data_IF_379133904300
#
_entry.id   IF_379133904300
#
_cell.length_a   1.000
_cell.length_b   1.000
_cell.length_c   1.000
_cell.angle_alpha   90.00
_cell.angle_beta   90.00
_cell.angle_gamma   90.00
#
_symmetry.space_group_name_H-M   'P 1'
#
loop_
_entity.id
_entity.type
_entity.pdbx_description
1 polymer ?
#
# COMPACT_ATOMS: atom_id res chain seq x y z
N UNK A 1 -16.30 -10.03 44.45
CA UNK A 1 -16.11 -8.74 43.08
C UNK A 1 -16.34 -9.51 42.05
N UNK A 2 -17.00 -10.48 41.37
CA UNK A 2 -16.55 -11.67 40.70
C UNK A 2 -16.83 -11.43 39.14
N UNK A 3 -17.09 -10.47 38.62
CA UNK A 3 -17.93 -10.52 37.29
C UNK A 3 -17.67 -9.13 36.35
N UNK A 4 -16.62 -8.30 36.42
CA UNK A 4 -16.42 -7.27 36.22
C UNK A 4 -16.41 -6.97 34.59
N UNK A 5 -17.05 -7.00 33.83
CA UNK A 5 -17.38 -6.66 32.53
C UNK A 5 -16.01 -6.22 31.90
N UNK A 6 -14.77 -5.59 32.70
CA UNK A 6 -13.83 -5.01 31.93
C UNK A 6 -12.73 -6.19 31.78
N UNK A 7 -12.74 -7.53 32.41
CA UNK A 7 -11.98 -8.61 32.99
C UNK A 7 -12.08 -8.81 31.18
N UNK A 8 -12.55 -9.62 30.81
CA UNK A 8 -12.63 -10.20 29.02
C UNK A 8 -12.21 -9.58 28.72
N UNK A 9 -12.24 -8.24 28.32
CA UNK A 9 -11.68 -6.93 27.56
C UNK A 9 -10.29 -7.24 27.18
N UNK A 10 -9.89 -6.94 28.96
CA UNK A 10 -8.21 -7.06 29.14
C UNK A 10 -7.82 -8.11 28.59
N UNK A 11 -8.35 -8.83 29.22
CA UNK A 11 -8.06 -10.64 28.40
C UNK A 11 -8.00 -10.98 27.46
N UNK A 12 -8.56 -9.85 26.04
CA UNK A 12 -9.01 -10.46 24.71
C UNK A 12 -7.57 -9.47 24.29
N UNK A 13 -7.17 -7.81 25.04
CA UNK A 13 -6.43 -7.03 24.61
C UNK A 13 -5.36 -7.83 24.61
N UNK A 14 -4.81 -8.30 25.96
CA UNK A 14 -3.68 -8.85 26.37
C UNK A 14 -3.03 -10.21 25.55
N UNK A 15 -4.27 -10.83 25.09
CA UNK A 15 -3.78 -12.24 24.47
C UNK A 15 -3.35 -12.23 23.13
N UNK A 16 -4.51 -10.74 22.20
CA UNK A 16 -4.40 -10.16 21.12
C UNK A 16 -2.73 -9.45 20.97
N UNK A 17 -1.90 -8.55 21.99
CA UNK A 17 -0.95 -8.15 21.63
C UNK A 17 0.34 -9.02 21.51
N UNK A 18 -0.20 -10.22 22.79
CA UNK A 18 0.75 -11.52 22.96
C UNK A 18 1.03 -12.22 21.47
N UNK A 19 0.06 -12.56 20.70
CA UNK A 19 -0.37 -12.82 19.43
C UNK A 19 0.43 -12.34 18.46
N UNK A 20 0.50 -10.71 18.42
CA UNK A 20 1.06 -9.78 17.35
C UNK A 20 2.10 -9.94 17.78
N UNK A 21 3.10 -10.11 19.04
CA UNK A 21 4.35 -10.25 19.11
C UNK A 21 4.77 -12.12 18.56
N UNK A 22 4.08 -12.73 18.96
CA UNK A 22 4.80 -13.82 18.81
C UNK A 22 4.86 -14.36 17.06
N UNK A 23 3.70 -13.88 16.48
CA UNK A 23 3.64 -13.88 14.86
C UNK A 23 4.76 -13.07 14.05
N UNK A 24 4.97 -11.47 15.02
CA UNK A 24 6.16 -10.98 14.41
C UNK A 24 7.48 -11.58 14.94
N UNK A 25 7.79 -12.25 15.48
CA UNK A 25 8.93 -13.26 15.65
C UNK A 25 9.29 -14.16 14.60
N UNK A 26 8.25 -14.66 14.60
CA UNK A 26 8.02 -15.87 13.35
C UNK A 26 7.95 -15.55 12.17
N UNK A 27 7.70 -14.23 11.70
CA UNK A 27 7.63 -13.76 10.48
C UNK A 27 9.00 -13.18 9.96
N UNK A 28 9.94 -12.98 10.99
CA UNK A 28 11.00 -12.09 10.60
C UNK A 28 12.00 -13.11 9.63
N UNK A 29 11.58 -14.17 9.85
CA UNK A 29 12.91 -15.03 9.38
C UNK A 29 12.27 -16.00 8.52
N UNK A 30 10.89 -15.73 7.81
CA UNK A 30 9.82 -16.81 6.45
C UNK A 30 9.63 -15.61 6.00
N UNK A 31 10.28 -14.29 5.45
CA UNK A 31 9.91 -13.10 4.44
C UNK A 31 9.32 -13.94 2.79
N UNK A 32 9.67 -14.85 2.74
CA UNK A 32 10.03 -15.58 1.45
C UNK A 32 8.43 -16.32 1.12
N UNK A 33 8.28 -17.41 2.29
CA UNK A 33 7.15 -18.50 2.14
C UNK A 33 5.91 -17.34 2.38
N UNK A 34 5.71 -16.54 3.43
CA UNK A 34 4.39 -15.74 3.65
C UNK A 34 3.99 -14.89 2.58
N UNK A 35 4.68 -14.73 1.67
CA UNK A 35 4.09 -13.68 0.23
C UNK A 35 3.36 -14.92 -0.61
N UNK A 36 3.51 -16.40 -0.60
CA UNK A 36 2.77 -17.28 -1.35
C UNK A 36 1.69 -18.10 -1.17
N UNK A 37 1.18 -17.89 0.18
CA UNK A 37 0.35 -18.47 0.60
C UNK A 37 -1.20 -17.45 1.28
N UNK A 38 -1.30 -16.74 1.53
CA UNK A 38 -2.64 -15.80 1.60
C UNK A 38 -3.54 -14.51 0.94
N UNK A 39 -4.34 -15.24 0.32
CA UNK A 39 -5.03 -14.56 -0.36
C UNK A 39 -6.32 -14.93 0.70
N UNK A 40 -6.75 -13.37 1.14
CA UNK A 40 -8.05 -13.36 1.66
C UNK A 40 -8.32 -12.84 2.99
N UNK A 41 -8.32 -11.93 3.29
CA UNK A 41 -8.57 -11.22 4.97
C UNK A 41 -7.96 -10.12 5.45
N UNK A 42 -8.54 -8.64 4.58
CA UNK A 42 -8.61 -7.47 5.35
C UNK A 42 -8.19 -7.21 6.11
N UNK A 43 -7.43 -6.19 6.74
CA UNK A 43 -7.59 -5.04 7.40
C UNK A 43 -6.14 -4.57 8.34
N UNK A 44 -5.21 -3.94 7.77
CA UNK A 44 -4.89 -2.53 8.23
C UNK A 44 -3.67 -2.69 10.04
N UNK A 45 -3.28 -1.47 9.80
CA UNK A 45 -2.14 -1.02 11.24
C UNK A 45 -1.53 -2.02 11.77
N UNK A 46 0.23 -1.50 11.03
CA UNK A 46 1.27 -1.45 12.10
C UNK A 46 2.51 -2.19 11.55
N UNK A 47 2.76 -1.55 10.76
CA UNK A 47 4.68 -2.04 10.20
C UNK A 47 5.34 -1.21 9.88
N UNK A 48 5.84 -0.16 10.11
CA UNK A 48 6.73 0.60 10.05
C UNK A 48 7.73 0.34 9.20
N UNK A 49 7.77 0.55 7.69
CA UNK A 49 9.00 0.37 7.12
C UNK A 49 9.25 1.80 6.71
N UNK A 50 9.56 2.32 7.27
CA UNK A 50 10.61 3.70 7.09
C UNK A 50 11.59 3.21 6.32
N UNK A 51 11.13 3.37 5.23
CA UNK A 51 11.98 3.48 3.55
C UNK A 51 11.27 3.56 1.98
N UNK A 52 10.50 3.00 2.12
CA UNK A 52 9.44 3.33 1.07
C UNK A 52 7.84 3.98 1.75
N UNK A 53 7.67 4.76 0.83
CA UNK A 53 6.39 5.31 1.13
C UNK A 53 5.48 4.75 0.48
N UNK A 54 4.57 3.96 0.84
CA UNK A 54 3.96 2.56 0.52
C UNK A 54 3.35 3.21 -1.21
N UNK A 55 4.37 2.68 -1.96
CA UNK A 55 4.11 3.08 -3.31
C UNK A 55 1.95 2.31 -3.68
N UNK A 56 1.93 1.14 -2.84
CA UNK A 56 0.71 0.96 -3.15
C UNK A 56 -0.63 1.73 -2.43
N UNK A 57 -0.29 2.13 -1.38
CA UNK A 57 -1.27 2.94 -0.78
C UNK A 57 -1.26 4.49 -1.91
N UNK A 58 0.17 5.02 -2.19
CA UNK A 58 -0.01 5.88 -3.08
C UNK A 58 -1.07 6.21 -4.32
N UNK A 59 -1.02 4.65 -4.83
CA UNK A 59 -1.60 4.18 -6.26
C UNK A 59 -3.14 4.01 -6.48
N UNK A 60 -3.53 3.51 -5.09
CA UNK A 60 -4.85 3.22 -4.46
C UNK A 60 -6.20 4.89 -5.23
N UNK A 61 -5.37 6.08 -5.52
CA UNK A 61 -5.65 7.22 -6.11
C UNK A 61 -5.72 6.98 -7.73
N UNK A 62 -4.56 6.15 -8.66
CA UNK A 62 -4.45 5.97 -9.60
C UNK A 62 -5.78 4.90 -10.38
N UNK A 63 -5.96 4.08 -9.56
CA UNK A 63 -7.31 2.77 -9.91
C UNK A 63 -8.16 3.48 -10.40
N UNK A 64 -8.86 4.35 -10.03
CA UNK A 64 -9.89 5.32 -10.29
C UNK A 64 -10.10 5.59 -11.74
N UNK A 65 -8.81 6.13 -12.27
CA UNK A 65 -9.01 6.52 -13.98
C UNK A 65 -8.06 5.17 -14.48
N UNK A 66 -7.22 4.11 -13.94
CA UNK A 66 -6.12 3.86 -14.86
C UNK A 66 -6.38 2.16 -14.90
N UNK A 67 -7.84 2.07 -13.71
CA UNK A 67 -8.44 0.51 -13.89
C UNK A 67 -6.98 -0.20 -12.68
N UNK A 68 -7.91 -0.95 -12.47
CA UNK A 68 -7.71 -1.96 -10.72
C UNK A 68 -6.10 -2.49 -10.73
N UNK A 69 -5.89 -2.74 -11.80
CA UNK A 69 -4.30 -3.51 -12.49
C UNK A 69 -3.53 -2.39 -13.34
N UNK A 70 -3.80 -1.39 -13.16
CA UNK A 70 -3.19 0.02 -13.64
C UNK A 70 -3.14 -0.41 -15.51
N UNK A 71 -3.66 -0.91 -15.74
CA UNK A 71 -4.02 -2.01 -17.95
C UNK A 71 -4.99 -0.32 -18.23
N UNK A 72 -5.72 0.56 -17.67
CA UNK A 72 -6.25 0.88 -18.11
C UNK A 72 -7.69 1.29 -17.91
N UNK A 73 -8.45 2.03 -18.41
CA UNK A 73 -10.09 2.33 -18.27
C UNK A 73 -10.75 3.58 -19.07
N UNK A 74 -10.57 4.81 -18.15
CA UNK A 74 -10.79 6.12 -18.08
C UNK A 74 -9.21 6.41 -19.12
N UNK A 75 -8.15 6.48 -18.38
CA UNK A 75 -6.72 6.66 -18.84
C UNK A 75 -6.51 5.57 -19.40
N UNK A 76 -4.84 5.70 -19.89
CA UNK A 76 -4.29 4.41 -20.67
C UNK A 76 -3.43 3.67 -19.74
N UNK A 77 -3.56 2.69 -20.27
CA UNK A 77 -2.56 2.13 -19.60
C UNK A 77 -0.86 2.38 -19.23
N UNK A 78 -0.73 2.45 -17.47
CA UNK A 78 0.75 3.15 -17.14
C UNK A 78 1.29 1.84 -16.46
N UNK A 79 1.04 0.85 -15.77
CA UNK A 79 1.74 -0.46 -15.44
C UNK A 79 2.50 -0.02 -16.31
N UNK A 80 3.93 -0.41 -16.10
CA UNK A 80 5.39 -0.68 -16.68
C UNK A 80 5.98 0.50 -17.18
N UNK A 81 5.47 1.80 -17.24
CA UNK A 81 6.14 2.36 -17.87
C UNK A 81 6.89 3.05 -16.81
N UNK A 82 8.15 3.88 -17.56
CA UNK A 82 9.52 4.30 -16.84
C UNK A 82 8.85 5.46 -16.12
N UNK A 83 10.24 5.00 -14.93
CA UNK A 83 9.61 5.87 -13.69
C UNK A 83 9.67 7.20 -14.09
N UNK A 84 10.65 7.73 -14.72
CA UNK A 84 11.40 9.54 -14.97
C UNK A 84 9.78 10.09 -15.73
N UNK A 85 9.41 9.35 -16.83
CA UNK A 85 8.19 9.61 -16.91
C UNK A 85 6.88 10.06 -16.18
N UNK A 86 6.73 8.98 -15.16
CA UNK A 86 5.43 9.11 -14.96
C UNK A 86 6.05 10.41 -13.49
N UNK A 87 7.12 10.45 -13.43
CA UNK A 87 7.68 11.86 -12.49
C UNK A 87 7.15 12.74 -13.23
N UNK A 88 7.57 12.81 -14.28
CA UNK A 88 7.36 14.16 -15.09
C UNK A 88 6.02 14.49 -15.58
N UNK A 89 4.83 13.16 -15.83
CA UNK A 89 3.45 13.67 -15.71
C UNK A 89 2.93 14.05 -14.29
N UNK A 90 3.59 13.43 -13.43
CA UNK A 90 2.58 13.65 -11.74
C UNK A 90 2.74 14.61 -11.43
N UNK A 91 4.49 15.62 -12.08
CA UNK A 91 4.55 16.86 -11.92
C UNK A 91 3.66 18.42 -12.99
N UNK A 92 3.81 17.81 -14.53
CA UNK A 92 3.57 18.96 -15.42
C UNK A 92 2.33 18.46 -15.78
N UNK A 93 1.68 17.35 -15.42
CA UNK A 93 0.38 16.76 -15.87
C UNK A 93 0.76 16.53 -17.45
N UNK A 94 -0.50 16.47 -18.08
CA UNK A 94 -1.01 16.38 -19.60
C UNK A 94 -1.96 17.63 -19.93
N UNK A 95 -1.76 18.09 -20.82
CA UNK A 95 -2.76 19.10 -21.43
C UNK A 95 -3.75 18.81 -22.25
N UNK A 96 -5.23 18.54 -21.61
CA UNK A 96 -6.02 18.59 -23.03
C UNK A 96 -6.37 17.06 -22.13
N UNK A 97 -6.25 16.21 -21.14
CA UNK A 97 -6.57 15.61 -20.06
C UNK A 97 -6.82 15.92 -18.85
N UNK A 98 -7.80 14.85 -18.14
CA UNK A 98 -8.19 14.87 -16.38
C UNK A 98 -6.95 14.75 -15.79
N UNK A 99 -5.68 14.82 -16.40
CA UNK A 99 -4.42 14.65 -15.90
C UNK A 99 -3.52 15.80 -15.36
N UNK A 100 -4.00 16.18 -13.96
CA UNK A 100 -3.61 17.82 -13.74
C UNK A 100 -1.89 17.66 -13.46
N UNK A 101 -1.46 18.99 -13.33
CA UNK A 101 -0.19 18.96 -12.86
C UNK A 101 -0.35 18.79 -11.18
N UNK A 102 0.60 18.86 -10.12
CA UNK A 102 0.72 18.31 -9.20
C UNK A 102 -0.39 17.48 -8.16
N UNK A 103 -0.52 16.60 -8.88
CA UNK A 103 -1.33 15.63 -8.54
C UNK A 103 -0.93 15.01 -6.60
N UNK A 104 0.75 14.82 -6.78
CA UNK A 104 1.71 14.62 -5.41
C UNK A 104 2.65 15.78 -5.15
N UNK A 105 3.40 14.96 -3.95
CA UNK A 105 4.81 15.75 -3.82
C UNK A 105 5.38 15.13 -4.89
N UNK A 106 7.05 15.97 -4.63
CA UNK A 106 7.74 15.02 -5.42
C UNK A 106 8.38 13.27 -5.04
N UNK A 107 8.52 13.95 -3.55
CA UNK A 107 8.58 12.32 -2.73
C UNK A 107 7.89 11.28 -3.08
N UNK A 108 6.33 11.50 -3.18
CA UNK A 108 5.25 10.75 -3.54
C UNK A 108 5.37 10.61 -4.89
N UNK A 109 5.75 10.76 -5.88
CA UNK A 109 5.62 11.04 -7.06
C UNK A 109 6.70 9.77 -7.69
N UNK A 110 8.21 9.94 -7.11
CA UNK A 110 9.06 8.97 -7.06
C UNK A 110 8.72 7.56 -6.45
N UNK A 111 7.68 7.68 -5.30
CA UNK A 111 7.36 6.32 -5.00
C UNK A 111 6.49 5.62 -5.43
N UNK A 112 5.42 6.74 -6.48
CA UNK A 112 4.31 6.11 -7.47
C UNK A 112 4.97 5.50 -8.40
N UNK A 113 5.75 6.13 -9.08
CA UNK A 113 6.78 6.19 -10.44
C UNK A 113 7.78 5.06 -9.84
N UNK A 114 8.47 4.58 -8.95
CA UNK A 114 9.09 3.08 -8.72
C UNK A 114 8.14 1.73 -8.77
N UNK A 115 7.12 1.92 -7.80
CA UNK A 115 5.67 1.04 -7.79
C UNK A 115 5.54 1.08 -9.58
N UNK A 116 4.57 2.11 -10.20
CA UNK A 116 4.21 1.54 -11.35
C UNK A 116 5.60 1.24 -12.32
N UNK A 117 6.77 1.25 -12.15
CA UNK A 117 7.33 0.88 -13.54
C UNK A 117 7.91 -0.32 -12.95
N UNK A 118 7.75 -0.65 -11.50
CA UNK A 118 8.30 -2.32 -11.36
C UNK A 118 6.91 -3.26 -11.58
N UNK A 119 5.76 -2.74 -11.98
CA UNK A 119 4.17 -3.93 -12.67
C UNK A 119 4.70 -4.27 -14.05
N UNK A 120 4.19 -5.20 -14.45
CA UNK A 120 4.66 -6.24 -15.83
C UNK A 120 2.77 -5.60 -17.11
#
# INVERSE_FOLDING_TARGET
MKNNPIIPYILIMAFGIGLIFFMSLEGVGNQEEIAAEHGEGATEEGGETAGAADGEALVSSCIGCHGGDLTGGMGPKIAGLDAEHIVDVLTNGIEGTPMTPGLKTGAEAEAIAEYISSLK
#
